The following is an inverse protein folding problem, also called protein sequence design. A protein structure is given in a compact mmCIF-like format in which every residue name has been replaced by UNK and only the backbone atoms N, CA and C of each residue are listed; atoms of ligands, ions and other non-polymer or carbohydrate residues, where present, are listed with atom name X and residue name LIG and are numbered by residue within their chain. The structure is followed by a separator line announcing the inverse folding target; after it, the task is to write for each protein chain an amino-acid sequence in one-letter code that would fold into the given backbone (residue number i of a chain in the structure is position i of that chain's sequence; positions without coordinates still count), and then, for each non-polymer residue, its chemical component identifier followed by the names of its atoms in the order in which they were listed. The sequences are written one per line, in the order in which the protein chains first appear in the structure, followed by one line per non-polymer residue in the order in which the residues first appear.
data_IF_625125676691
#
_entry.id   IF_625125676691
#
_cell.length_a   1.000
_cell.length_b   1.000
_cell.length_c   1.000
_cell.angle_alpha   90.00
_cell.angle_beta   90.00
_cell.angle_gamma   90.00
#
_symmetry.space_group_name_H-M   'P 1'
#
loop_
_entity.id
_entity.type
_entity.pdbx_description
1 polymer ?
#
# COMPACT_ATOMS: atom_id res chain seq x y z
N UNK A 1 -9.86 -4.97 5.97
CA UNK A 1 -8.83 -4.18 5.32
C UNK A 1 -9.51 -3.29 4.21
N UNK A 2 -9.68 -2.04 4.25
CA UNK A 2 -9.53 -1.37 3.41
C UNK A 2 -9.14 -0.43 2.91
N UNK A 3 -8.62 0.14 1.44
CA UNK A 3 -7.45 1.36 1.02
C UNK A 3 -8.20 2.26 0.86
N UNK A 4 -7.68 3.34 1.11
CA UNK A 4 -8.60 4.44 0.66
C UNK A 4 -8.36 4.76 -0.94
N UNK A 5 -8.73 5.66 -2.03
CA UNK A 5 -8.83 6.08 -2.62
C UNK A 5 -7.45 6.53 -3.40
N UNK A 6 -6.46 5.60 -4.08
CA UNK A 6 -5.35 6.07 -4.44
C UNK A 6 -5.63 6.98 -6.07
N UNK A 7 -4.55 8.16 -5.97
CA UNK A 7 -4.84 8.89 -7.22
C UNK A 7 -3.76 9.24 -7.77
N UNK A 8 -3.61 9.13 -9.01
CA UNK A 8 -3.10 9.60 -9.79
C UNK A 8 -2.16 10.95 -9.02
N UNK A 9 -0.97 11.58 -8.75
CA UNK A 9 -0.25 12.42 -8.76
C UNK A 9 -0.22 12.98 -7.39
N UNK A 10 -0.92 12.05 -6.41
CA UNK A 10 -0.65 11.93 -4.83
C UNK A 10 0.35 10.99 -4.48
N UNK A 11 0.72 11.94 -3.30
CA UNK A 11 1.47 11.21 -2.44
C UNK A 11 1.75 10.16 -1.37
N UNK A 12 0.16 9.85 -1.11
CA UNK A 12 -0.19 9.19 -0.35
C UNK A 12 -1.04 8.12 -0.46
N UNK A 13 -0.88 6.93 0.11
CA UNK A 13 -1.54 5.56 0.25
C UNK A 13 -1.92 5.77 1.61
N UNK A 14 -3.10 5.26 1.94
CA UNK A 14 -3.52 4.83 3.40
C UNK A 14 -4.53 4.26 3.60
N UNK A 15 -5.21 3.54 4.51
CA UNK A 15 -6.36 2.82 4.65
C UNK A 15 -6.05 2.27 5.99
N UNK A 16 -7.04 1.23 5.97
CA UNK A 16 -7.61 0.53 7.39
C UNK A 16 -7.30 -0.85 7.41
N UNK A 17 -6.84 -1.41 8.32
CA UNK A 17 -6.75 -2.71 8.57
C UNK A 17 -7.67 -3.25 10.03
N UNK A 18 -8.33 -4.31 9.70
CA UNK A 18 -9.00 -4.94 11.06
C UNK A 18 -7.94 -6.02 11.56
N UNK A 19 -8.42 -6.39 13.02
CA UNK A 19 -7.34 -7.06 13.72
C UNK A 19 -6.60 -6.85 14.77
N UNK A 20 -5.59 -7.37 15.16
CA UNK A 20 -4.10 -6.83 15.64
C UNK A 20 -2.93 -6.74 15.18
N UNK A 21 -3.08 -5.85 13.63
CA UNK A 21 -2.11 -5.64 12.93
C UNK A 21 -1.12 -4.76 13.14
N UNK A 22 0.11 -4.99 13.36
CA UNK A 22 1.22 -3.92 14.19
C UNK A 22 2.22 -3.43 12.63
N UNK A 23 2.19 -4.50 11.71
CA UNK A 23 2.98 -4.07 10.70
C UNK A 23 2.60 -4.54 9.57
N UNK A 24 2.65 -3.95 8.42
CA UNK A 24 2.32 -4.66 7.09
C UNK A 24 3.70 -3.95 5.76
N UNK A 25 3.63 -4.48 4.68
CA UNK A 25 4.70 -4.52 3.69
C UNK A 25 3.23 -3.55 2.48
N UNK A 26 4.25 -2.47 2.03
CA UNK A 26 3.55 -2.34 0.71
C UNK A 26 5.17 -1.97 -0.43
N UNK A 27 4.56 -2.67 -1.34
CA UNK A 27 5.32 -2.65 -2.39
C UNK A 27 4.25 -1.90 -3.71
N UNK A 28 5.32 -0.64 -4.08
CA UNK A 28 4.60 -0.09 -5.11
C UNK A 28 6.07 -0.32 -6.58
N UNK A 29 5.19 -1.41 -7.74
CA UNK A 29 5.62 -1.43 -9.26
C UNK A 29 5.64 -0.51 -10.39
N UNK A 30 6.34 0.61 -10.74
CA UNK A 30 6.05 0.48 -12.05
C UNK A 30 6.42 0.02 -13.27
N UNK A 31 5.44 -0.78 -13.80
CA UNK A 31 5.10 -1.49 -15.20
C UNK A 31 6.62 -0.55 -16.08
N UNK A 32 6.25 0.34 -16.46
CA UNK A 32 6.81 0.82 -17.91
C UNK A 32 8.34 1.13 -17.52
N UNK A 33 8.33 1.35 -16.19
CA UNK A 33 10.50 1.46 -16.01
C UNK A 33 11.07 0.19 -15.57
N UNK A 34 9.86 -0.72 -14.92
CA UNK A 34 10.31 -1.89 -14.05
C UNK A 34 10.72 -1.61 -12.19
N UNK A 35 10.39 -0.33 -12.07
CA UNK A 35 11.42 0.36 -10.71
C UNK A 35 10.18 -0.17 -10.07
N UNK A 36 10.87 -0.74 -8.63
CA UNK A 36 9.84 -1.37 -7.78
C UNK A 36 10.88 -0.81 -6.04
N UNK A 37 9.75 -0.09 -5.74
CA UNK A 37 9.60 0.06 -4.24
C UNK A 37 9.12 -0.21 -3.02
N UNK A 38 9.68 -0.85 -2.07
CA UNK A 38 9.21 -1.78 -1.02
C UNK A 38 9.81 -0.87 -0.03
N UNK A 39 8.04 -0.70 1.14
CA UNK A 39 8.44 -0.21 2.28
C UNK A 39 7.74 -0.96 3.40
N UNK A 40 8.05 -1.26 4.29
CA UNK A 40 7.17 -1.47 5.53
C UNK A 40 7.10 -0.41 6.59
N UNK A 41 5.73 -0.50 7.06
CA UNK A 41 4.79 0.35 7.63
C UNK A 41 4.39 -0.25 8.76
N UNK A 42 4.42 0.28 9.86
CA UNK A 42 3.95 0.60 10.90
C UNK A 42 2.59 1.03 11.19
N UNK A 43 1.26 0.15 11.78
CA UNK A 43 -0.14 0.13 11.58
C UNK A 43 0.07 0.71 13.14
N UNK A 44 -1.07 1.68 13.43
CA UNK A 44 -1.15 2.37 14.69
C UNK A 44 -2.79 2.09 14.63
N UNK A 45 -3.27 2.02 15.66
CA UNK A 45 -5.06 2.10 15.89
C UNK A 45 -5.53 1.42 14.74
N UNK A 46 -5.19 -0.13 13.66
CA UNK A 46 -6.11 -0.19 12.74
C UNK A 46 -5.46 0.83 11.62
N UNK A 47 -4.96 1.57 11.67
CA UNK A 47 -4.82 2.96 10.28
C UNK A 47 -3.43 2.57 10.37
N UNK A 48 -2.80 2.49 8.80
CA UNK A 48 -1.55 3.30 7.95
C UNK A 48 -1.60 4.16 6.93
N UNK A 49 -0.10 4.83 7.26
CA UNK A 49 0.03 5.99 5.91
C UNK A 49 1.33 5.53 5.42
N UNK A 50 1.55 5.77 4.21
CA UNK A 50 2.80 5.29 3.58
C UNK A 50 2.84 6.60 2.76
N UNK A 51 3.67 7.64 2.85
CA UNK A 51 4.64 9.08 2.16
C UNK A 51 5.07 8.58 0.77
N UNK A 52 4.92 8.83 -0.37
CA UNK A 52 5.75 8.64 -1.67
C UNK A 52 5.81 9.97 -2.23
N UNK A 53 7.19 10.08 -3.42
CA UNK A 53 7.15 11.11 -3.88
C UNK A 53 5.74 11.41 -5.00
N UNK A 54 5.34 10.86 -5.70
CA UNK A 54 4.40 10.83 -6.73
C UNK A 54 3.86 9.59 -6.72
N UNK A 55 2.56 8.99 -6.64
CA UNK A 55 1.78 8.11 -7.23
C UNK A 55 1.69 8.13 -8.99
N UNK A 56 2.05 7.10 -10.14
CA UNK A 56 1.88 7.28 -11.59
C UNK A 56 0.94 6.09 -11.84
N UNK A 57 0.40 7.14 -12.99
CA UNK A 57 -0.96 6.11 -13.26
C UNK A 57 -0.52 4.63 -14.14
N UNK A 58 1.10 4.15 -13.83
CA UNK A 58 1.55 2.94 -14.46
C UNK A 58 2.26 2.49 -13.49
N UNK A 59 1.70 2.90 -11.93
CA UNK A 59 2.15 2.15 -10.81
C UNK A 59 0.88 0.90 -10.22
N UNK A 60 1.49 0.00 -9.72
CA UNK A 60 0.82 -0.86 -8.84
C UNK A 60 1.02 -1.32 -7.64
N UNK A 61 0.00 -0.90 -7.00
CA UNK A 61 0.47 -1.23 -5.09
C UNK A 61 -0.03 -2.15 -5.06
N UNK A 62 1.11 -3.25 -4.30
CA UNK A 62 0.58 -4.37 -4.14
C UNK A 62 1.05 -4.77 -2.09
N UNK A 63 -0.21 -3.99 -1.45
CA UNK A 63 -0.34 -4.30 0.03
C UNK A 63 -0.16 -5.37 0.63
N UNK A 64 0.57 -5.79 1.41
CA UNK A 64 0.45 -7.52 2.15
C UNK A 64 0.45 -7.17 3.58
N UNK A 65 -0.24 -7.82 4.53
CA UNK A 65 -0.43 -7.63 5.51
C UNK A 65 0.21 -9.54 6.19
N UNK A 66 0.46 -9.69 7.15
CA UNK A 66 0.75 -10.96 7.87
C UNK A 66 0.04 -11.13 9.37
N UNK A 67 -0.82 -11.78 9.55
CA UNK A 67 -1.56 -11.72 10.75
C UNK A 67 -1.42 -13.33 11.16
N UNK A 68 -0.84 -13.56 12.15
CA UNK A 68 -0.22 -14.95 12.71
C UNK A 68 -0.15 -15.66 11.71
N UNK A 69 0.79 -15.40 11.33
CA UNK A 69 0.94 -16.38 9.72
C UNK A 69 -0.23 -17.22 8.22
N UNK A 70 -1.08 -15.72 8.93
CA UNK A 70 -2.09 -16.09 7.20
C UNK A 70 -1.20 -14.58 6.51
N UNK A 71 -1.06 -13.98 5.30
CA UNK A 71 -0.80 -13.22 4.74
C UNK A 71 -2.10 -13.30 3.65
N UNK A 72 -2.41 -11.89 3.93
CA UNK A 72 -3.21 -11.17 2.83
C UNK A 72 -2.99 -10.17 2.29
N UNK A 73 -3.55 -10.17 0.62
CA UNK A 73 -2.65 -9.10 -0.20
C UNK A 73 -3.99 -8.44 -1.45
N UNK A 74 -4.01 -7.28 -1.21
CA UNK A 74 -4.95 -6.67 -2.27
C UNK A 74 -3.86 -5.90 -3.21
N UNK A 75 -3.95 -5.73 -4.37
CA UNK A 75 -3.40 -4.89 -5.59
C UNK A 75 -4.48 -4.01 -5.60
N UNK A 76 -3.98 -2.57 -5.97
CA UNK A 76 -4.68 -1.39 -6.00
C UNK A 76 -3.68 -0.70 -7.00
N UNK A 77 -4.77 -0.09 -7.92
CA UNK A 77 -4.11 0.58 -9.34
C UNK A 77 -4.92 1.95 -8.96
N UNK A 78 -3.93 2.84 -9.38
CA UNK A 78 -4.53 4.34 -8.99
C UNK A 78 -5.60 4.78 -10.00
N UNK A 79 -6.54 5.28 -9.69
CA UNK A 79 -7.32 6.15 -10.35
C UNK A 79 -7.07 7.41 -10.77
N UNK A 80 -7.81 7.99 -11.95
CA UNK A 80 -7.56 9.62 -12.41
C UNK A 80 -7.67 10.36 -11.60
#
# INVERSE_FOLDING_TARGET
MEIDEVKVGSSLISGTVDGNIRAMEIRIYNYVTGNLNNEYIQVENGKFKLEVDEIKEEDIILITVNDNGISKFIEVRPSK
#
